data_IF_779424786675
#
_entry.id   IF_779424786675
#
_cell.length_a   1.000
_cell.length_b   1.000
_cell.length_c   1.000
_cell.angle_alpha   90.00
_cell.angle_beta   90.00
_cell.angle_gamma   90.00
#
_symmetry.space_group_name_H-M   'P 1'
#
loop_
_entity.id
_entity.type
_entity.pdbx_description
1 polymer ?
#
# COMPACT_ATOMS: atom_id res chain seq x y z
N UNK A 1 12.51 -8.72 -15.82
CA UNK A 1 12.03 -9.03 -14.63
C UNK A 1 10.33 -8.03 -14.77
N UNK A 2 9.39 -8.88 -14.57
CA UNK A 2 7.95 -7.94 -14.45
C UNK A 2 7.58 -7.32 -13.99
N UNK A 3 7.64 -5.85 -14.40
CA UNK A 3 7.38 -4.92 -12.92
C UNK A 3 5.64 -5.45 -12.05
N UNK A 4 6.21 -5.39 -10.93
CA UNK A 4 4.45 -5.68 -10.20
C UNK A 4 4.05 -4.52 -10.16
N UNK A 5 2.28 -4.54 -10.86
CA UNK A 5 2.10 -3.39 -11.52
C UNK A 5 1.51 -2.17 -10.45
N UNK A 6 1.49 -2.20 -9.18
CA UNK A 6 1.70 -1.36 -8.09
C UNK A 6 2.61 -0.40 -7.67
N UNK A 7 3.78 -0.40 -8.38
CA UNK A 7 5.05 0.55 -8.20
C UNK A 7 5.29 2.13 -9.04
N UNK A 8 3.79 2.38 -9.52
CA UNK A 8 3.79 3.53 -10.42
C UNK A 8 4.26 4.35 -9.65
N UNK A 9 4.09 4.83 -7.85
CA UNK A 9 3.87 6.13 -7.75
C UNK A 9 4.86 6.16 -6.75
N UNK A 10 5.25 7.74 -6.65
CA UNK A 10 6.01 7.87 -4.98
C UNK A 10 6.06 8.37 -4.09
N UNK A 11 6.41 8.74 -2.93
CA UNK A 11 5.91 9.34 -1.76
C UNK A 11 5.03 10.90 -1.69
N UNK A 12 5.78 11.61 -2.36
CA UNK A 12 5.67 12.99 -2.92
C UNK A 12 4.48 12.85 -3.32
N UNK A 13 3.98 11.62 -4.34
CA UNK A 13 2.79 11.82 -4.99
C UNK A 13 1.34 10.81 -4.03
N UNK A 14 2.05 10.39 -2.70
CA UNK A 14 0.87 9.50 -1.67
C UNK A 14 0.67 11.12 -1.13
N UNK A 15 1.66 11.44 -0.68
CA UNK A 15 1.56 12.59 0.28
C UNK A 15 0.99 13.79 -0.16
N UNK A 16 0.70 14.33 -1.32
CA UNK A 16 -0.08 15.42 -1.99
C UNK A 16 -1.53 14.58 -1.90
N UNK A 17 -1.60 13.59 -2.81
CA UNK A 17 -3.08 12.64 -3.18
C UNK A 17 -3.96 12.77 -1.49
N UNK A 18 -2.94 12.13 -0.26
CA UNK A 18 -3.66 12.21 0.83
C UNK A 18 -4.01 14.08 1.12
N UNK A 19 -3.74 15.00 1.03
CA UNK A 19 -3.56 16.51 1.47
C UNK A 19 -4.97 16.92 0.71
N UNK A 20 -4.48 16.91 -0.99
CA UNK A 20 -6.10 17.11 -1.91
C UNK A 20 -7.19 15.96 -1.62
N UNK A 21 -7.20 14.79 -1.31
CA UNK A 21 -8.29 14.32 -1.33
C UNK A 21 -9.35 14.89 -0.30
N UNK A 22 -10.67 14.56 -1.14
CA UNK A 22 -12.03 15.21 -0.72
C UNK A 22 -12.58 14.13 -1.31
N UNK A 23 -13.33 13.71 0.61
CA UNK A 23 -13.97 12.50 0.65
C UNK A 23 -15.63 12.41 0.03
N UNK A 24 -15.69 13.55 0.10
CA UNK A 24 -17.25 14.15 -0.33
C UNK A 24 -17.61 13.85 -2.06
N UNK A 25 -16.53 13.83 -2.83
CA UNK A 25 -16.58 13.18 -3.68
C UNK A 25 -16.51 12.61 -4.74
N UNK A 26 -17.13 11.64 -3.74
CA UNK A 26 -17.59 10.09 -3.92
C UNK A 26 -17.38 9.52 -4.32
N UNK A 27 -15.53 9.81 -4.74
CA UNK A 27 -14.55 8.52 -5.56
C UNK A 27 -13.58 7.95 -5.00
N UNK A 28 -13.02 6.44 -5.31
CA UNK A 28 -12.04 6.06 -4.59
C UNK A 28 -10.72 6.39 -4.17
N UNK A 29 -9.95 6.54 -3.40
CA UNK A 29 -9.08 7.13 -3.37
C UNK A 29 -7.88 6.62 -4.40
N UNK A 30 -7.20 7.23 -4.64
CA UNK A 30 -6.43 6.57 -6.01
C UNK A 30 -4.92 7.26 -5.96
N UNK A 31 -4.01 6.68 -5.75
CA UNK A 31 -2.61 7.48 -5.60
C UNK A 31 -1.99 7.81 -7.21
N UNK A 32 -2.35 8.94 -7.24
CA UNK A 32 -1.97 9.33 -9.06
C UNK A 32 -0.93 9.31 -8.83
N UNK A 33 0.52 9.04 -9.96
CA UNK A 33 1.32 9.06 -10.08
C UNK A 33 1.84 8.79 -11.36
N UNK A 34 1.78 10.49 -12.23
CA UNK A 34 2.58 10.21 -14.03
C UNK A 34 3.82 9.39 -14.10
N UNK A 35 3.44 8.33 -14.83
CA UNK A 35 5.04 8.10 -15.44
C UNK A 35 5.66 8.99 -16.38
N UNK A 36 6.55 9.42 -16.27
CA UNK A 36 7.23 10.34 -17.13
C UNK A 36 8.06 9.61 -18.21
N UNK A 37 7.22 9.31 -19.61
CA UNK A 37 7.77 8.91 -20.88
C UNK A 37 9.61 8.93 -21.15
N UNK A 38 9.66 10.36 -20.36
CA UNK A 38 11.26 10.90 -21.07
C UNK A 38 12.19 9.79 -19.89
N UNK A 39 13.08 9.05 -20.67
CA UNK A 39 13.55 8.04 -20.08
C UNK A 39 15.10 8.76 -19.36
N UNK A 40 15.14 10.05 -19.46
CA UNK A 40 16.54 10.38 -18.78
C UNK A 40 16.12 11.13 -16.96
N UNK A 41 14.81 11.39 -17.15
CA UNK A 41 14.91 12.26 -15.67
C UNK A 41 13.83 11.00 -14.65
N UNK A 42 14.70 10.69 -13.64
CA UNK A 42 14.23 10.20 -12.51
C UNK A 42 13.10 10.24 -11.56
N UNK A 43 12.59 11.23 -12.03
CA UNK A 43 11.19 11.87 -11.58
C UNK A 43 9.70 12.60 -12.45
N UNK A 44 8.74 11.16 -11.80
CA UNK A 44 7.31 11.40 -12.39
C UNK A 44 6.92 12.50 -12.88
N UNK A 45 5.94 13.08 -13.73
CA UNK A 45 5.46 13.47 -13.96
C UNK A 45 5.20 14.92 -13.00
N UNK A 46 4.42 14.37 -12.24
CA UNK A 46 4.00 15.12 -10.93
C UNK A 46 5.09 16.20 -10.33
N UNK A 47 5.48 15.05 -9.71
CA UNK A 47 6.96 15.83 -9.21
C UNK A 47 7.91 16.69 -10.06
N UNK A 48 7.89 16.50 -11.53
CA UNK A 48 8.58 17.28 -12.13
C UNK A 48 8.09 18.43 -12.73
N UNK A 49 6.70 18.58 -12.73
CA UNK A 49 5.73 19.82 -12.80
C UNK A 49 5.70 20.90 -11.38
N UNK A 50 5.62 20.34 -10.51
CA UNK A 50 6.14 20.69 -8.55
C UNK A 50 7.91 21.28 -8.53
N UNK A 51 8.86 20.50 -9.06
CA UNK A 51 9.95 20.54 -9.41
C UNK A 51 10.70 20.21 -7.88
N UNK A 52 10.29 19.13 -7.50
CA UNK A 52 10.45 18.23 -6.42
C UNK A 52 10.60 16.75 -6.91
N UNK A 53 11.75 16.33 -6.21
CA UNK A 53 12.34 15.05 -6.29
C UNK A 53 11.14 14.25 -6.08
N UNK A 54 11.19 12.87 -6.83
CA UNK A 54 10.52 11.51 -6.48
C UNK A 54 11.43 11.21 -5.26
N UNK A 55 10.53 10.70 -4.22
CA UNK A 55 10.87 9.84 -3.38
C UNK A 55 10.22 8.51 -3.41
N UNK A 56 11.12 7.63 -3.39
CA UNK A 56 10.24 6.12 -3.64
C UNK A 56 9.97 5.37 -2.36
N UNK A 57 9.49 4.80 -2.18
CA UNK A 57 9.09 3.83 -0.82
C UNK A 57 10.40 3.35 -0.40
N UNK A 58 10.84 2.97 1.19
CA UNK A 58 11.68 2.26 1.19
C UNK A 58 11.49 0.82 0.89
N UNK A 59 12.54 0.16 0.11
CA UNK A 59 13.16 -1.01 -0.09
C UNK A 59 12.29 -2.31 0.81
N UNK A 60 12.68 -2.32 1.89
CA UNK A 60 12.65 -3.11 3.19
C UNK A 60 10.90 -3.32 3.65
N UNK A 61 10.28 -2.02 2.81
CA UNK A 61 9.01 -2.09 3.36
C UNK A 61 8.06 -2.43 1.80
N UNK A 62 8.31 -2.99 0.39
CA UNK A 62 7.94 -3.06 -0.52
C UNK A 62 6.73 -3.74 -0.40
N UNK A 63 6.22 -4.94 0.66
CA UNK A 63 5.23 -5.58 0.75
C UNK A 63 4.81 -4.71 1.40
N UNK A 64 4.73 -3.79 2.32
CA UNK A 64 3.75 -2.96 3.26
C UNK A 64 2.98 -2.00 1.86
N UNK A 65 4.00 -1.56 1.21
CA UNK A 65 3.44 -1.17 -0.23
C UNK A 65 2.25 -1.56 -1.11
N UNK A 66 2.84 -3.29 -1.52
CA UNK A 66 2.05 -3.83 -2.01
C UNK A 66 0.49 -4.26 -0.84
N UNK A 67 0.16 -4.34 0.17
CA UNK A 67 -0.77 -4.58 0.87
C UNK A 67 -1.76 -3.28 0.67
N UNK A 68 -0.90 -2.06 0.99
CA UNK A 68 -1.90 -0.95 0.81
C UNK A 68 -2.21 -0.70 -0.66
N UNK A 69 -1.52 -0.91 -2.06
CA UNK A 69 -2.35 -0.69 -3.08
C UNK A 69 -3.51 -2.02 -3.48
N UNK A 70 -3.41 -3.12 -2.87
CA UNK A 70 -4.23 -4.21 -2.60
C UNK A 70 -5.46 -3.98 -1.94
N UNK A 71 -5.26 -3.33 -1.12
CA UNK A 71 -6.45 -3.07 -0.32
C UNK A 71 -7.52 -2.10 -0.88
N UNK A 72 -6.68 -0.73 -1.59
CA UNK A 72 -6.93 0.38 -2.25
C UNK A 72 -7.56 0.01 -3.11
N UNK A 73 -6.94 -1.00 -4.21
CA UNK A 73 -7.76 -1.62 -5.07
C UNK A 73 -9.27 -2.36 -4.63
N UNK A 74 -9.25 -3.50 -3.62
CA UNK A 74 -10.04 -4.16 -3.60
C UNK A 74 -11.46 -2.86 -3.27
N UNK A 75 -10.89 -1.59 -2.45
CA UNK A 75 -12.10 -0.73 -1.79
C UNK A 75 -12.43 -0.15 -3.00
N UNK A 76 -11.74 0.17 -4.21
CA UNK A 76 -12.72 1.04 -5.40
C UNK A 76 -13.31 0.14 -5.88
N UNK A 77 -13.43 -1.48 -5.78
CA UNK A 77 -14.69 -2.65 -6.34
C UNK A 77 -15.54 -1.97 -5.71
N UNK A 78 -16.21 -1.33 -4.85
CA UNK A 78 -17.49 -1.08 -3.75
C UNK A 78 -18.32 0.03 -5.04
N UNK A 79 -17.45 0.75 -5.92
CA UNK A 79 -18.24 1.34 -7.11
C UNK A 79 -18.35 0.26 -7.94
N UNK A 80 -17.63 -0.28 -8.70
CA UNK A 80 -18.09 -1.33 -9.66
C UNK A 80 -19.86 -1.65 -9.56
N UNK A 81 -20.02 -1.59 -10.59
CA UNK A 81 -21.57 -1.78 -11.27
C UNK A 81 -21.39 -3.54 -10.66
N UNK A 82 -20.76 -4.45 -11.30
CA UNK A 82 -20.55 -5.60 -11.74
C UNK A 82 -20.44 -6.42 -10.03
N UNK A 83 -20.38 -5.79 -9.01
CA UNK A 83 -21.18 -6.77 -7.53
C UNK A 83 -22.06 -6.71 -7.43
N UNK A 84 -22.36 -8.21 -6.56
CA UNK A 84 -23.85 -8.54 -6.50
C UNK A 84 -24.46 -7.20 -5.63
N UNK A 85 -23.93 -6.30 -5.25
CA UNK A 85 -24.55 -5.75 -3.76
C UNK A 85 -24.42 -4.25 -4.61
N UNK A 86 -25.58 -3.40 -4.03
CA UNK A 86 -25.64 -1.61 -4.34
C UNK A 86 -24.87 -1.67 -3.04
N UNK A 87 -24.00 -0.71 -3.07
CA UNK A 87 -23.73 0.86 -2.31
C UNK A 87 -23.75 1.74 -2.34
N UNK A 88 -24.28 2.65 -1.35
CA UNK A 88 -24.76 3.49 -1.30
C UNK A 88 -23.62 5.10 -1.07
N UNK A 89 -24.22 6.26 -1.21
CA UNK A 89 -23.26 7.01 -0.95
C UNK A 89 -22.67 7.75 0.11
N UNK A 90 -23.60 7.13 1.39
CA UNK A 90 -22.86 7.00 2.64
C UNK A 90 -22.31 5.93 3.37
N UNK A 91 -21.97 4.48 2.59
CA UNK A 91 -21.14 3.83 2.81
C UNK A 91 -19.78 4.09 1.77
N UNK A 92 -19.73 4.62 0.47
CA UNK A 92 -18.92 5.10 -0.28
C UNK A 92 -18.64 6.32 0.20
N UNK A 93 -18.64 6.96 1.11
CA UNK A 93 -18.33 8.16 1.98
C UNK A 93 -17.08 7.25 3.52
N UNK A 94 -17.60 6.32 3.97
CA UNK A 94 -16.97 6.13 5.07
C UNK A 94 -16.01 4.70 4.47
N UNK A 95 -15.96 4.65 3.43
CA UNK A 95 -14.65 3.86 2.50
C UNK A 95 -13.97 5.21 2.35
N UNK A 96 -14.31 6.20 1.85
CA UNK A 96 -13.23 7.26 1.24
C UNK A 96 -12.36 7.63 2.38
N UNK A 97 -13.42 8.14 3.54
CA UNK A 97 -12.82 8.66 5.09
C UNK A 97 -11.34 7.83 5.61
N UNK A 98 -11.73 6.17 5.01
CA UNK A 98 -11.34 4.95 5.57
C UNK A 98 -10.02 4.66 4.62
N UNK A 99 -9.91 4.88 3.66
CA UNK A 99 -9.15 5.16 3.08
C UNK A 99 -7.58 5.99 3.15
N UNK A 100 -8.23 7.29 3.17
CA UNK A 100 -7.43 8.55 3.54
C UNK A 100 -6.46 7.92 4.73
N UNK A 101 -7.04 7.66 5.91
CA UNK A 101 -6.79 7.57 6.70
C UNK A 101 -5.85 6.28 6.86
N UNK A 102 -6.43 5.33 6.27
CA UNK A 102 -5.05 4.26 6.09
C UNK A 102 -3.66 4.66 4.93
N UNK A 103 -4.35 5.41 4.10
CA UNK A 103 -2.86 6.23 3.50
C UNK A 103 -1.73 6.86 4.41
N UNK A 104 -2.60 8.02 5.62
CA UNK A 104 -1.65 8.45 6.34
C UNK A 104 -1.09 7.78 7.51
N UNK A 105 -1.38 6.43 7.64
CA UNK A 105 -1.21 5.56 8.96
C UNK A 105 0.20 4.83 7.98
N UNK A 106 -0.11 4.73 6.77
CA UNK A 106 1.26 4.03 6.01
C UNK A 106 2.16 4.97 5.51
N UNK A 107 1.88 6.34 5.15
CA UNK A 107 3.06 7.47 4.86
C UNK A 107 3.70 7.41 6.50
N UNK A 108 2.94 7.45 7.76
CA UNK A 108 3.54 7.73 9.29
C UNK A 108 4.72 6.67 9.74
N UNK A 109 4.05 5.14 9.21
CA UNK A 109 4.93 3.94 8.98
C UNK A 109 6.42 3.61 8.56
N UNK A 110 5.90 4.27 7.06
CA UNK A 110 7.25 4.48 6.19
C UNK A 110 8.23 5.74 6.84
N UNK A 111 7.83 7.06 6.97
CA UNK A 111 8.77 7.99 7.79
C UNK A 111 9.27 7.22 8.93
N UNK A 112 8.43 6.50 10.10
CA UNK A 112 9.53 5.55 11.15
C UNK A 112 10.14 4.79 10.19
N UNK A 113 10.13 4.30 9.84
CA UNK A 113 11.30 3.01 8.97
C UNK A 113 12.44 3.58 8.93
N UNK A 114 12.03 4.99 7.63
CA UNK A 114 13.30 5.95 7.63
C UNK A 114 14.23 6.32 8.20
N UNK A 115 13.08 6.74 9.50
CA UNK A 115 14.26 7.47 10.19
C UNK A 115 14.69 6.69 11.38
N UNK A 116 14.31 5.52 11.50
CA UNK A 116 15.53 4.37 12.00
C UNK A 116 16.40 3.96 11.32
N UNK A 117 16.27 3.91 9.69
CA UNK A 117 17.48 3.14 8.93
C UNK A 117 18.27 4.96 8.42
N UNK A 118 18.13 5.78 9.22
CA UNK A 118 18.39 6.88 8.97
C UNK A 118 18.73 7.07 7.27
N UNK A 119 17.20 6.89 6.48
CA UNK A 119 17.37 6.99 5.57
C UNK A 119 16.56 8.49 4.80
N UNK A 120 15.91 9.14 6.13
CA UNK A 120 16.08 10.95 5.16
C UNK A 120 17.04 11.70 5.78
N UNK A 121 18.30 11.24 6.03
CA UNK A 121 19.58 12.01 6.29
C UNK A 121 20.82 12.03 4.51
N UNK A 122 20.36 10.82 3.92
CA UNK A 122 20.87 10.63 3.17
C UNK A 122 20.90 11.34 1.77
N UNK A 123 22.46 12.02 1.85
CA UNK A 123 22.38 12.88 0.43
C UNK A 123 23.47 12.05 -0.54
N UNK A 124 22.63 11.49 -1.68
CA UNK A 124 23.59 10.66 -2.23
C UNK A 124 24.42 11.18 -3.19
N UNK A 125 24.66 12.74 -2.98
CA UNK A 125 26.09 13.33 -3.66
C UNK A 125 26.92 13.41 -2.34
N UNK A 126 26.49 13.19 -1.22
CA UNK A 126 28.03 13.30 -0.11
C UNK A 126 28.61 12.46 0.29
N UNK A 127 30.15 11.95 -0.58
CA UNK A 127 30.72 11.00 -0.42
C UNK A 127 31.34 10.58 1.05
N UNK A 128 30.89 11.09 2.21
CA UNK A 128 31.22 10.88 3.91
C UNK A 128 31.11 9.70 3.62
N UNK A 129 32.38 9.31 4.72
CA UNK A 129 32.28 7.84 5.47
C UNK A 129 31.04 7.41 6.38
N UNK A 130 30.59 8.55 6.82
CA UNK A 130 28.83 8.68 7.83
C UNK A 130 28.10 8.06 6.89
N UNK A 131 27.32 8.72 5.56
CA UNK A 131 26.34 8.47 4.76
C UNK A 131 26.64 6.77 3.95
N UNK A 132 28.11 6.61 4.03
CA UNK A 132 28.80 5.47 3.30
C UNK A 132 28.43 4.07 4.24
N UNK A 133 28.18 4.71 5.53
CA UNK A 133 28.14 3.79 6.42
C UNK A 133 26.80 3.44 7.11
N UNK A 134 25.99 4.52 6.52
CA UNK A 134 24.26 4.66 6.95
C UNK A 134 24.05 3.82 6.05
N UNK A 135 24.29 4.12 4.87
CA UNK A 135 23.34 3.29 3.54
C UNK A 135 24.07 1.80 3.40
N UNK A 136 25.50 1.26 3.89
CA UNK A 136 25.52 0.29 4.27
C UNK A 136 25.06 -0.71 5.06
N UNK A 137 24.94 0.29 6.20
CA UNK A 137 23.79 -0.73 7.41
C UNK A 137 22.68 -0.92 6.81
N UNK A 138 21.89 -0.08 6.05
CA UNK A 138 20.79 -0.64 5.37
C UNK A 138 20.68 -1.71 4.12
N UNK A 139 21.68 -1.62 3.35
CA UNK A 139 21.50 -2.51 2.43
C UNK A 139 22.39 -3.67 3.64
N UNK A 140 23.00 -4.42 4.87
CA UNK A 140 22.97 -4.93 5.51
C UNK A 140 21.85 -6.10 5.92
N UNK A 141 20.85 -5.07 6.59
CA UNK A 141 19.63 -4.98 7.07
C UNK A 141 18.75 -5.69 5.95
N UNK A 142 18.81 -5.20 4.39
CA UNK A 142 18.09 -5.56 3.39
C UNK A 142 18.11 -7.16 2.87
N UNK A 143 19.74 -7.24 3.59
CA UNK A 143 20.57 -8.59 2.61
C UNK A 143 19.70 -9.50 4.05
N UNK A 144 20.03 -9.23 5.09
CA UNK A 144 19.16 -10.41 6.58
C UNK A 144 17.86 -10.59 6.06
N UNK A 145 17.16 -9.57 5.97
CA UNK A 145 15.44 -9.51 5.48
C UNK A 145 15.53 -10.63 4.55
N UNK A 146 16.36 -10.57 3.35
CA UNK A 146 16.06 -11.35 2.60
C UNK A 146 16.10 -13.19 2.16
N UNK A 147 17.63 -13.01 3.16
CA UNK A 147 18.03 -14.11 3.34
C UNK A 147 17.10 -14.81 4.18
N UNK A 148 16.23 -14.11 5.12
CA UNK A 148 15.14 -15.16 6.03
C UNK A 148 13.75 -15.13 4.97
N UNK A 149 13.69 -14.60 3.93
CA UNK A 149 12.66 -14.82 3.13
C UNK A 149 12.28 -16.84 2.98
N UNK A 150 11.10 -16.96 2.94
CA UNK A 150 11.19 -18.37 2.57
C UNK A 150 11.01 -18.24 0.96
N UNK A 151 12.02 -19.35 1.03
CA UNK A 151 12.71 -19.83 -0.70
C UNK A 151 11.51 -20.82 -1.19
N UNK A 152 10.77 -20.18 -2.40
CA UNK A 152 9.72 -20.41 -3.22
C UNK A 152 10.21 -20.73 -4.28
N UNK A 153 9.93 -22.04 -5.45
CA UNK A 153 10.57 -21.73 -6.15
C UNK A 153 9.36 -21.34 -7.89
N UNK A 154 10.67 -20.31 -8.36
CA UNK A 154 9.68 -19.54 -9.37
C UNK A 154 8.95 -20.41 -9.74
N UNK A 155 7.74 -20.18 -10.63
CA UNK A 155 6.75 -20.35 -11.84
C UNK A 155 7.44 -20.71 -12.85
N UNK A 156 7.05 -21.93 -13.52
CA UNK A 156 7.75 -22.65 -14.43
C UNK A 156 7.39 -21.48 -15.85
N UNK A 157 8.16 -21.35 -16.61
CA UNK A 157 7.75 -20.23 -17.92
C UNK A 157 7.41 -20.98 -18.78
N UNK A 158 6.93 -22.02 -19.30
CA UNK A 158 6.05 -22.85 -20.06
C UNK A 158 4.65 -22.65 -20.26
N UNK A 159 3.77 -22.77 -19.11
CA UNK A 159 2.59 -22.97 -19.30
C UNK A 159 1.62 -22.30 -18.08
N UNK A 160 2.47 -20.86 -17.55
CA UNK A 160 1.93 -20.53 -16.29
C UNK A 160 1.10 -19.64 -15.92
N UNK A 161 -0.39 -19.81 -15.38
CA UNK A 161 -1.32 -18.73 -15.45
C UNK A 161 -0.93 -17.26 -14.83
N UNK A 162 -0.93 -16.48 -15.20
CA UNK A 162 -1.02 -15.13 -14.41
C UNK A 162 -1.55 -15.39 -13.45
N UNK A 163 -2.01 -15.71 -13.07
CA UNK A 163 -2.29 -16.01 -11.28
C UNK A 163 -0.75 -16.30 -10.64
N UNK A 164 -0.43 -17.02 -10.98
CA UNK A 164 0.91 -17.98 -10.18
C UNK A 164 1.60 -16.73 -9.34
N UNK A 165 1.79 -15.87 -11.09
CA UNK A 165 2.69 -14.94 -10.77
C UNK A 165 2.13 -13.83 -9.41
N UNK A 166 0.93 -13.39 -9.71
CA UNK A 166 0.18 -12.93 -8.55
C UNK A 166 0.24 -12.96 -7.21
N UNK A 167 0.66 -14.47 -7.20
CA UNK A 167 0.70 -15.59 -5.93
C UNK A 167 2.18 -15.02 -5.42
N UNK A 168 3.29 -15.28 -6.49
CA UNK A 168 4.41 -15.40 -6.30
C UNK A 168 5.42 -14.62 -5.60
N UNK A 169 4.77 -13.63 -6.53
CA UNK A 169 5.61 -11.80 -6.26
C UNK A 169 5.51 -11.38 -5.16
N UNK A 170 4.46 -10.99 -4.70
CA UNK A 170 3.71 -10.54 -3.02
C UNK A 170 5.18 -11.27 -2.26
N UNK A 171 5.39 -12.55 -1.95
CA UNK A 171 6.07 -13.14 -0.97
C UNK A 171 7.14 -13.17 -0.85
N UNK A 172 7.58 -12.36 -1.98
CA UNK A 172 9.41 -12.08 -2.20
C UNK A 172 9.73 -10.55 -1.81
N UNK A 173 8.51 -9.92 -1.00
CA UNK A 173 8.47 -8.68 -0.99
C UNK A 173 8.97 -8.57 0.51
N UNK A 174 9.95 -7.56 0.62
CA UNK A 174 10.22 -7.05 1.75
C UNK A 174 8.95 -6.84 3.10
N UNK A 175 8.87 -6.97 4.17
CA UNK A 175 7.61 -6.31 4.71
C UNK A 175 8.59 -5.96 6.57
N UNK A 176 7.23 -5.08 7.21
CA UNK A 176 7.63 -5.00 7.92
C UNK A 176 7.27 -6.61 9.25
N UNK A 177 8.18 -6.64 9.98
CA UNK A 177 8.01 -7.64 10.99
C UNK A 177 7.42 -7.51 12.24
N UNK A 178 7.03 -8.38 13.27
CA UNK A 178 6.40 -8.62 14.58
C UNK A 178 8.60 -7.87 15.13
N UNK A 179 8.27 -6.81 15.69
CA UNK A 179 9.75 -6.03 16.53
C UNK A 179 10.14 -5.13 15.95
N UNK A 180 9.59 -4.78 14.71
CA UNK A 180 10.50 -3.62 14.08
C UNK A 180 9.58 -2.37 14.18
N UNK A 181 10.21 -0.82 13.88
CA UNK A 181 9.16 0.28 14.39
C UNK A 181 8.08 0.44 13.14
N UNK A 182 7.16 0.61 13.27
CA UNK A 182 6.10 0.67 12.20
C UNK A 182 5.29 -0.35 12.50
N UNK A 183 5.43 -1.87 12.76
CA UNK A 183 5.28 -3.08 12.77
C UNK A 183 3.54 -2.83 13.22
N UNK A 184 3.50 -2.19 14.01
CA UNK A 184 1.97 -2.69 15.40
C UNK A 184 1.20 -1.13 14.49
N UNK A 185 1.53 0.09 14.02
CA UNK A 185 1.36 1.10 13.90
C UNK A 185 0.82 0.43 12.73
N UNK A 186 1.01 -0.13 11.37
CA UNK A 186 0.58 -0.37 10.01
C UNK A 186 -0.35 -1.52 10.36
N UNK A 187 -0.27 -2.68 11.31
CA UNK A 187 -1.30 -3.70 11.06
C UNK A 187 -2.65 -3.41 12.42
N UNK A 188 -2.56 -2.26 12.93
CA UNK A 188 -3.87 -1.67 13.38
C UNK A 188 -4.40 -0.90 12.42
N UNK A 189 -3.26 0.40 11.74
CA UNK A 189 -3.96 0.95 10.46
C UNK A 189 -4.74 -0.03 9.61
N UNK A 190 -4.25 -1.26 8.97
CA UNK A 190 -4.85 -1.95 8.22
C UNK A 190 -5.96 -2.63 9.35
N UNK A 191 -6.04 -3.29 10.13
CA UNK A 191 -7.57 -4.01 10.56
C UNK A 191 -8.59 -2.60 11.16
N UNK A 192 -8.27 -1.20 11.51
CA UNK A 192 -9.32 0.03 11.63
C UNK A 192 -10.08 0.26 10.21
N UNK A 193 -8.97 0.19 9.53
CA UNK A 193 -9.58 0.52 7.61
C UNK A 193 -10.97 -0.75 8.18
N UNK A 194 -10.64 -2.03 7.93
CA UNK A 194 -11.21 -3.22 7.93
C UNK A 194 -12.55 -2.87 8.46
N UNK A 195 -12.38 -2.50 10.09
CA UNK A 195 -12.94 -2.36 10.98
C UNK A 195 -14.28 -1.08 10.86
N UNK A 196 -13.67 -0.07 10.14
CA UNK A 196 -14.51 1.20 9.90
C UNK A 196 -15.59 0.55 8.87
N UNK A 197 -15.56 0.07 7.42
CA UNK A 197 -15.61 -0.92 6.67
C UNK A 197 -16.58 -1.79 7.16
N UNK A 198 -16.44 -2.69 8.50
CA UNK A 198 -17.90 -3.34 8.65
C UNK A 198 -19.28 -2.36 9.44
N UNK A 199 -18.48 -1.62 10.05
CA UNK A 199 -19.12 -0.93 10.72
C UNK A 199 -20.18 0.04 10.44
N UNK A 200 -19.33 0.53 8.90
CA UNK A 200 -20.25 1.52 7.98
C UNK A 200 -21.43 0.12 7.33
N UNK A 201 -21.24 -0.69 6.54
CA UNK A 201 -22.05 -1.58 6.11
C UNK A 201 -23.19 -2.14 6.84
N UNK A 202 -22.65 -2.15 8.67
CA UNK A 202 -23.60 -2.37 9.46
C UNK A 202 -24.75 -1.51 9.75
N UNK A 203 -24.29 -0.36 9.68
CA UNK A 203 -25.21 1.20 9.97
C UNK A 203 -25.47 1.20 8.82
N UNK A 204 -25.47 1.22 7.66
CA UNK A 204 -26.60 1.56 6.85
C UNK A 204 -26.88 0.69 6.32
N UNK A 205 -27.16 -0.77 6.23
CA UNK A 205 -27.52 -1.79 5.61
C UNK A 205 -28.42 -2.95 6.96
N UNK A 206 -28.31 -2.54 8.00
CA UNK A 206 -28.67 -2.83 9.27
C UNK A 206 -27.65 -4.39 9.73
N UNK A 207 -27.88 -4.68 10.82
CA UNK A 207 -27.52 -5.80 11.71
C UNK A 207 -27.49 -6.88 11.14
N UNK A 208 -26.36 -7.84 12.01
CA UNK A 208 -26.41 -9.59 11.33
C UNK A 208 -27.46 -10.19 11.39
N UNK A 209 -28.66 -9.49 12.24
CA UNK A 209 -29.81 -10.14 12.11
C UNK A 209 -30.44 -10.50 10.84
N UNK A 210 -30.15 -9.74 9.80
CA UNK A 210 -30.80 -10.18 8.80
C UNK A 210 -29.98 -10.37 7.65
N UNK A 211 -30.68 -11.23 6.86
CA UNK A 211 -29.86 -11.86 5.42
C UNK A 211 -29.14 -11.37 5.03
N UNK A 212 -29.48 -10.11 4.19
CA UNK A 212 -28.28 -9.22 4.10
C UNK A 212 -27.46 -8.20 3.86
N UNK A 213 -27.71 -8.65 5.51
CA UNK A 213 -26.56 -7.36 5.98
C UNK A 213 -25.52 -8.74 6.36
N UNK A 214 -25.90 -9.55 6.65
CA UNK A 214 -24.76 -10.95 7.09
C UNK A 214 -24.31 -11.38 5.86
N UNK A 215 -24.93 -11.26 4.34
CA UNK A 215 -23.87 -11.60 2.81
C UNK A 215 -23.05 -10.24 2.87
N UNK A 216 -23.13 -9.22 2.98
CA UNK A 216 -22.29 -7.96 2.57
C UNK A 216 -20.98 -8.28 3.71
N UNK A 217 -21.31 -8.50 5.24
CA UNK A 217 -19.93 -8.18 5.72
C UNK A 217 -19.29 -9.72 5.43
N UNK A 218 -19.85 -11.33 5.60
CA UNK A 218 -19.56 -12.50 4.61
C UNK A 218 -18.31 -11.73 3.18
N UNK A 219 -19.20 -10.58 2.32
CA UNK A 219 -18.18 -9.92 1.34
C UNK A 219 -16.97 -9.48 1.76
N UNK A 220 -17.55 -8.43 2.66
CA UNK A 220 -16.20 -7.64 2.98
C UNK A 220 -14.88 -8.42 3.80
N UNK A 221 -15.64 -9.60 4.65
CA UNK A 221 -14.44 -10.30 5.16
C UNK A 221 -13.65 -11.11 4.48
N UNK A 222 -14.13 -11.89 3.96
CA UNK A 222 -13.76 -12.88 2.53
C UNK A 222 -13.01 -12.71 1.93
N UNK A 223 -12.76 -11.51 1.12
CA UNK A 223 -13.02 -10.66 0.18
C UNK A 223 -11.32 -9.48 0.50
N UNK A 224 -11.36 -9.48 1.57
CA UNK A 224 -10.71 -8.45 2.48
C UNK A 224 -9.37 -9.03 1.79
N UNK A 225 -7.87 -8.70 1.08
CA UNK A 225 -7.15 -9.13 0.29
C UNK A 225 -5.89 -9.30 0.95
N UNK A 226 -5.63 -8.72 2.43
CA UNK A 226 -4.60 -8.59 3.28
C UNK A 226 -4.64 -9.59 4.41
N UNK A 227 -3.39 -10.23 5.09
CA UNK A 227 -3.16 -10.82 6.20
C UNK A 227 -3.70 -9.64 7.57
N UNK A 228 -4.13 -10.17 8.73
CA UNK A 228 -3.61 -8.77 9.77
C UNK A 228 -3.49 -9.42 10.45
N UNK A 229 -2.89 -10.80 10.66
CA UNK A 229 -2.15 -11.43 11.83
C UNK A 229 -0.44 -10.86 11.73
#
# INVERSE_FOLDING_TARGET
>A
MDELPFRNWCLSCLHTNIANYDPWQSRPFEIHCDVNEIANNASCGQCLDRKITCESPSLGMLGDVYDLCTILEWASRFWSRDETFYWNSSFHLAVCEASKELCLGFEHVEMTHRRVHMLTAIDWYDTSEQQNADVNNYRRFLAERRASLRAMPAPLTGMTDRQDWVTYNPERLLRLRKGDSGFVEWSEAKAEFLGRILRASLSVYGRDGSNFGRRRLAFIEERFPVNLE
#
